data_IF_944096453345
#
_entry.id   IF_944096453345
#
_cell.length_a   1.000
_cell.length_b   1.000
_cell.length_c   1.000
_cell.angle_alpha   90.00
_cell.angle_beta   90.00
_cell.angle_gamma   90.00
#
_symmetry.space_group_name_H-M   'P 1'
#
loop_
_entity.id
_entity.type
_entity.pdbx_description
1 polymer ?
#
# COMPACT_ATOMS: atom_id res chain seq x y z
N UNK A 1 2.05 3.97 -2.18
CA UNK A 1 1.88 3.33 -3.91
C UNK A 1 2.69 3.90 -5.30
N UNK A 2 3.47 3.33 -5.50
CA UNK A 2 4.81 3.30 -6.66
C UNK A 2 3.94 3.93 -7.58
N UNK A 3 4.69 4.51 -8.13
CA UNK A 3 4.21 5.32 -9.48
C UNK A 3 3.52 4.67 -10.74
N UNK A 4 4.49 3.17 -11.15
CA UNK A 4 3.66 2.68 -12.09
C UNK A 4 2.41 2.24 -11.46
N UNK A 5 2.07 1.52 -10.36
CA UNK A 5 0.93 0.67 -9.68
C UNK A 5 0.02 1.85 -9.69
N UNK A 6 0.05 3.43 -9.91
CA UNK A 6 -0.97 4.64 -9.74
C UNK A 6 -1.56 4.54 -10.77
N UNK A 7 -0.73 4.82 -11.68
CA UNK A 7 -0.80 4.93 -13.33
C UNK A 7 -1.22 3.68 -13.84
N UNK A 8 -1.40 2.69 -12.86
CA UNK A 8 -2.50 1.52 -14.03
C UNK A 8 -3.51 1.60 -12.91
N UNK A 9 -3.77 1.84 -12.09
CA UNK A 9 -4.92 1.96 -11.11
C UNK A 9 -5.69 3.02 -11.45
N UNK A 10 -4.87 4.18 -11.86
CA UNK A 10 -6.39 5.59 -12.27
C UNK A 10 -6.72 5.23 -13.37
N UNK A 11 -6.26 4.19 -13.97
CA UNK A 11 -7.54 4.19 -15.23
C UNK A 11 -8.66 3.64 -15.09
N UNK A 12 -8.43 2.23 -14.00
CA UNK A 12 -9.92 1.29 -13.44
C UNK A 12 -10.32 1.68 -12.55
N UNK A 13 -9.40 2.60 -11.58
CA UNK A 13 -9.99 2.93 -10.32
C UNK A 13 -9.81 4.45 -9.79
N UNK A 14 -10.25 5.22 -10.35
CA UNK A 14 -9.61 6.79 -10.40
C UNK A 14 -10.75 7.09 -9.16
N UNK A 15 -11.61 6.68 -8.75
CA UNK A 15 -12.32 7.66 -7.56
C UNK A 15 -11.57 6.53 -6.33
N UNK A 16 -11.32 5.57 -6.16
CA UNK A 16 -10.11 4.92 -5.83
C UNK A 16 -9.04 5.89 -4.83
N UNK A 17 -8.40 6.06 -6.30
CA UNK A 17 -7.23 7.14 -6.36
C UNK A 17 -7.63 8.52 -6.15
N UNK A 18 -9.10 8.78 -6.25
CA UNK A 18 -8.88 10.08 -5.33
C UNK A 18 -9.03 10.14 -3.86
N UNK A 19 -9.79 9.14 -3.62
CA UNK A 19 -10.25 8.93 -2.04
C UNK A 19 -8.38 8.74 -1.51
N UNK A 20 -7.33 7.78 -2.09
CA UNK A 20 -6.48 7.88 -1.68
C UNK A 20 -5.36 8.89 -1.40
N UNK A 21 -5.31 10.29 -2.49
CA UNK A 21 -4.81 11.45 -2.92
C UNK A 21 -6.00 12.38 -1.52
N UNK A 22 -7.06 12.05 -0.73
CA UNK A 22 -7.67 13.20 -0.03
C UNK A 22 -7.33 12.84 1.24
N UNK A 23 -6.82 11.68 1.48
CA UNK A 23 -6.37 11.12 2.56
C UNK A 23 -4.54 11.40 2.93
N UNK A 24 -3.78 11.52 1.88
CA UNK A 24 -2.77 11.92 2.11
C UNK A 24 -2.60 13.30 2.01
N UNK A 25 -3.29 14.64 1.31
CA UNK A 25 -4.06 15.53 0.95
C UNK A 25 -4.37 16.03 3.02
N UNK A 26 -5.29 15.07 3.74
CA UNK A 26 -5.40 16.28 4.79
C UNK A 26 -4.59 15.70 5.85
N UNK A 27 -3.75 14.86 5.65
CA UNK A 27 -2.70 14.32 6.70
C UNK A 27 -1.69 15.24 6.70
N UNK A 28 -1.93 16.49 5.88
CA UNK A 28 -0.77 17.72 5.66
C UNK A 28 -0.81 17.85 6.76
N UNK A 29 -0.25 18.90 7.26
CA UNK A 29 0.03 19.86 8.64
C UNK A 29 -0.59 21.03 7.99
N UNK A 30 0.04 21.84 7.12
CA UNK A 30 -0.88 22.49 6.45
C UNK A 30 -1.09 22.82 4.84
N UNK A 31 -2.33 23.02 4.32
CA UNK A 31 -2.61 22.90 3.03
C UNK A 31 -1.64 23.60 1.64
N UNK A 32 -0.63 24.40 2.20
CA UNK A 32 0.95 25.04 1.47
C UNK A 32 1.66 23.77 1.89
N UNK A 33 1.66 22.40 2.55
CA UNK A 33 2.80 21.48 2.54
C UNK A 33 2.94 21.10 1.10
N UNK A 34 3.68 20.83 0.38
CA UNK A 34 3.96 20.06 -0.57
C UNK A 34 4.13 18.62 -0.48
N UNK A 35 4.14 18.26 0.82
CA UNK A 35 3.93 16.54 1.09
C UNK A 35 3.79 16.42 2.24
N UNK A 36 2.62 15.03 2.46
CA UNK A 36 2.37 14.76 4.02
C UNK A 36 3.89 14.30 4.69
N UNK A 37 3.08 14.58 6.05
CA UNK A 37 4.24 14.21 6.98
C UNK A 37 4.73 12.79 7.22
N UNK A 38 5.77 13.23 7.33
CA UNK A 38 6.72 11.81 8.07
C UNK A 38 6.09 10.74 8.66
N UNK A 39 5.01 11.02 9.66
CA UNK A 39 4.55 10.20 10.49
C UNK A 39 2.95 9.41 10.15
N UNK A 40 2.75 9.94 8.64
CA UNK A 40 1.99 9.10 7.39
C UNK A 40 2.94 7.53 7.59
N UNK A 41 3.84 7.44 7.45
CA UNK A 41 4.92 6.44 7.08
C UNK A 41 4.28 5.31 8.24
N UNK A 42 3.95 4.12 7.86
CA UNK A 42 3.65 2.80 8.82
C UNK A 42 2.36 3.15 9.13
N UNK A 43 1.31 3.77 8.17
CA UNK A 43 -0.01 3.87 8.50
C UNK A 43 -0.72 3.15 6.90
N UNK A 44 -1.99 2.21 7.54
CA UNK A 44 -2.20 1.48 6.35
C UNK A 44 -4.31 2.74 5.79
N UNK A 45 -3.99 2.27 4.93
CA UNK A 45 -5.22 3.02 4.40
C UNK A 45 -6.35 1.99 3.50
N UNK A 46 -7.26 1.55 4.17
CA UNK A 46 -8.23 0.46 3.64
C UNK A 46 -9.39 0.99 2.90
N UNK A 47 -9.67 1.09 1.67
CA UNK A 47 -10.84 1.50 0.62
C UNK A 47 -11.47 0.82 0.09
N UNK A 48 -12.78 1.01 0.53
CA UNK A 48 -13.57 -0.18 0.07
C UNK A 48 -14.27 0.58 -1.30
N UNK A 49 -14.61 -0.96 -2.00
CA UNK A 49 -15.53 -0.78 -3.23
C UNK A 49 -15.87 0.14 -3.52
N UNK A 50 -15.54 0.67 -4.72
CA UNK A 50 -16.57 1.95 -5.21
C UNK A 50 -16.94 1.69 -6.36
N UNK A 51 -18.29 2.31 -6.04
CA UNK A 51 -19.60 2.20 -7.08
C UNK A 51 -19.17 2.50 -8.68
N UNK A 52 -18.69 3.73 -8.54
CA UNK A 52 -18.27 4.67 -9.59
C UNK A 52 -17.36 3.76 -10.50
N UNK A 53 -16.30 3.02 -9.68
CA UNK A 53 -15.34 2.77 -10.09
C UNK A 53 -15.64 1.31 -10.65
N UNK A 54 -16.50 0.45 -10.09
CA UNK A 54 -17.21 -0.57 -10.55
C UNK A 54 -17.88 -0.83 -11.37
N UNK A 55 -19.10 0.35 -11.84
CA UNK A 55 -19.73 0.46 -13.31
C UNK A 55 -18.90 0.98 -14.38
N UNK A 56 -18.01 0.90 -14.13
CA UNK A 56 -16.77 1.61 -15.27
C UNK A 56 -16.00 -0.08 -15.60
N UNK A 57 -16.34 -1.18 -15.19
CA UNK A 57 -15.84 -2.46 -15.24
C UNK A 57 -14.59 -2.71 -13.97
N UNK A 58 -14.47 -1.94 -13.21
CA UNK A 58 -13.53 -2.61 -12.10
C UNK A 58 -14.32 -3.38 -11.04
N UNK A 59 -13.20 -4.46 -10.75
CA UNK A 59 -13.64 -5.88 -9.33
C UNK A 59 -14.34 -4.66 -8.56
N UNK A 60 -15.60 -5.24 -7.90
CA UNK A 60 -15.36 -5.15 -6.55
C UNK A 60 -14.62 -5.75 -5.25
N UNK A 61 -13.55 -4.68 -4.89
CA UNK A 61 -12.69 -5.30 -4.11
C UNK A 61 -12.31 -3.72 -3.48
N UNK A 62 -11.29 -4.48 -2.35
CA UNK A 62 -10.90 -3.32 -1.13
C UNK A 62 -10.24 -2.96 -1.96
N UNK A 63 -9.00 -1.70 -1.76
CA UNK A 63 -7.40 -1.68 -2.12
C UNK A 63 -6.71 -1.23 -1.02
N UNK A 64 -6.05 -1.79 -0.67
CA UNK A 64 -4.81 -1.87 0.37
C UNK A 64 -3.86 -0.67 0.12
N UNK A 65 -3.51 0.14 1.07
CA UNK A 65 -2.60 1.50 0.28
C UNK A 65 -1.71 1.44 2.14
N UNK A 66 -0.54 0.38 1.78
CA UNK A 66 0.82 0.77 3.19
C UNK A 66 1.64 1.52 2.58
N UNK A 67 1.63 2.47 3.56
CA UNK A 67 2.79 3.51 3.54
C UNK A 67 3.49 3.38 4.14
N UNK A 68 5.36 2.92 3.28
CA UNK A 68 5.99 1.94 3.23
C UNK A 68 7.46 2.95 3.31
N UNK A 69 7.24 4.32 3.12
CA UNK A 69 8.14 5.13 2.54
C UNK A 69 7.81 6.42 2.40
N UNK A 70 8.49 7.98 3.51
CA UNK A 70 7.82 9.17 3.05
C UNK A 70 8.01 9.83 1.99
N UNK A 71 9.50 9.22 1.47
CA UNK A 71 9.63 9.75 -0.05
C UNK A 71 10.08 8.84 -0.89
N UNK A 72 10.21 8.90 -2.28
CA UNK A 72 10.63 8.24 -3.50
C UNK A 72 11.25 8.53 -4.47
N UNK A 73 12.61 7.64 -5.22
CA UNK A 73 13.40 7.90 -6.38
C UNK A 73 14.32 8.95 -5.38
N UNK A 74 15.22 9.85 -5.75
CA UNK A 74 16.31 10.36 -5.35
C UNK A 74 16.09 11.74 -4.44
N UNK A 75 16.54 12.23 -3.49
CA UNK A 75 16.14 13.18 -2.41
C UNK A 75 16.56 14.45 -3.37
N UNK A 76 16.13 15.74 -3.22
CA UNK A 76 16.35 16.68 -3.83
C UNK A 76 16.38 17.91 -3.10
N UNK A 77 17.08 18.28 -2.49
CA UNK A 77 17.72 19.36 -1.62
C UNK A 77 16.97 20.71 -2.00
N UNK A 78 16.89 21.23 -3.33
CA UNK A 78 16.86 22.50 -4.16
C UNK A 78 14.98 22.55 -4.21
N UNK A 79 14.72 21.41 -4.13
CA UNK A 79 12.53 21.36 -4.54
C UNK A 79 12.43 20.80 -3.02
N UNK A 80 13.16 20.69 -1.80
CA UNK A 80 12.74 20.14 -0.21
C UNK A 80 11.93 18.37 -1.35
N UNK A 81 12.51 17.45 -2.28
CA UNK A 81 11.61 16.57 -1.96
C UNK A 81 12.23 15.10 -1.57
N UNK A 82 11.55 14.64 -0.91
CA UNK A 82 12.09 13.76 0.20
C UNK A 82 12.44 12.57 -0.82
N UNK A 83 13.65 11.81 -0.19
CA UNK A 83 14.40 10.96 -1.04
C UNK A 83 13.70 9.37 -0.70
N UNK A 84 13.67 8.36 -1.41
CA UNK A 84 13.36 7.36 -0.54
C UNK A 84 13.84 6.76 0.54
N UNK A 85 13.36 5.88 1.51
CA UNK A 85 14.14 5.53 2.78
C UNK A 85 14.82 4.65 2.54
N UNK A 86 15.59 4.32 3.15
CA UNK A 86 16.87 3.00 3.29
C UNK A 86 15.95 1.51 3.14
N UNK A 87 16.28 0.74 2.81
CA UNK A 87 16.06 -0.76 3.38
C UNK A 87 15.14 -0.84 4.42
N UNK A 88 15.86 -0.91 5.63
CA UNK A 88 15.38 -1.28 6.60
C UNK A 88 14.54 -0.70 7.40
N UNK A 89 14.43 0.45 7.04
CA UNK A 89 13.50 1.68 7.22
C UNK A 89 11.86 1.06 6.77
N UNK A 90 12.23 0.97 5.19
CA UNK A 90 11.02 0.57 4.35
C UNK A 90 10.15 -0.64 5.08
N UNK A 91 11.30 -1.86 5.38
CA UNK A 91 10.86 -3.09 5.46
C UNK A 91 10.17 -2.74 7.52
N UNK A 92 10.90 -1.84 8.41
CA UNK A 92 10.10 -1.91 9.67
C UNK A 92 8.73 -0.77 9.59
N UNK A 93 8.61 0.22 8.53
CA UNK A 93 6.96 1.21 7.92
C UNK A 93 6.15 -0.48 7.39
N UNK A 94 6.87 -1.57 6.50
CA UNK A 94 6.26 -2.06 6.07
C UNK A 94 5.19 -3.04 7.02
N UNK A 95 6.48 -3.39 8.56
CA UNK A 95 5.68 -4.25 9.47
C UNK A 95 4.14 -3.67 10.01
N UNK A 96 4.56 -1.95 10.45
CA UNK A 96 4.20 -1.17 11.34
C UNK A 96 2.57 -1.05 10.68
N UNK A 97 2.90 -1.04 9.21
CA UNK A 97 1.75 -1.01 8.23
C UNK A 97 0.94 -2.17 7.90
N UNK A 98 1.21 -3.30 8.25
CA UNK A 98 0.56 -4.94 8.09
C UNK A 98 0.14 -4.93 9.60
N UNK A 99 0.49 -4.75 10.26
CA UNK A 99 -0.22 -4.86 11.92
C UNK A 99 -1.55 -3.96 11.29
N UNK A 100 -1.80 -2.80 11.52
CA UNK A 100 -2.45 -1.90 11.10
C UNK A 100 -3.70 -2.31 10.12
N UNK A 101 -3.15 -3.01 9.24
CA UNK A 101 -4.24 -4.10 8.59
C UNK A 101 -4.46 -4.64 8.90
N UNK A 102 -3.77 -5.79 9.36
CA UNK A 102 -4.54 -6.68 10.30
C UNK A 102 -5.79 -6.60 11.09
N UNK A 103 -5.30 -5.30 11.97
CA UNK A 103 -5.80 -4.92 13.32
C UNK A 103 -7.39 -4.40 12.40
N UNK A 104 -7.93 -3.86 11.33
CA UNK A 104 -9.25 -3.27 10.59
C UNK A 104 -9.50 -4.62 9.98
N UNK A 105 -8.59 -5.40 9.30
CA UNK A 105 -9.48 -6.83 8.54
C UNK A 105 -10.09 -7.83 10.07
N UNK A 106 -9.15 -7.97 11.18
CA UNK A 106 -9.93 -8.70 12.48
C UNK A 106 -11.08 -8.26 13.14
N UNK A 107 -11.40 -7.13 13.00
CA UNK A 107 -12.55 -6.05 13.15
C UNK A 107 -13.32 -6.25 12.28
N UNK A 108 -13.25 -6.35 10.76
CA UNK A 108 -14.23 -6.38 10.24
C UNK A 108 -14.65 -8.26 10.17
N UNK A 109 -13.49 -8.94 10.29
CA UNK A 109 -13.87 -10.42 10.50
C UNK A 109 -14.90 -10.83 11.71
N UNK A 110 -14.70 -10.24 12.55
CA UNK A 110 -15.33 -10.62 13.85
C UNK A 110 -16.79 -9.90 13.88
N UNK A 111 -17.00 -9.14 12.39
CA UNK A 111 -18.25 -9.08 12.21
C UNK A 111 -19.15 -9.61 11.23
N UNK A 112 -18.21 -10.35 10.37
CA UNK A 112 -19.08 -11.03 9.11
C UNK A 112 -18.19 -12.75 8.76
N UNK A 113 -17.56 -12.91 9.95
CA UNK A 113 -16.85 -14.23 9.73
C UNK A 113 -16.35 -14.89 8.89
N UNK A 114 -16.34 -14.04 7.26
CA UNK A 114 -15.35 -14.77 6.36
C UNK A 114 -14.18 -14.51 6.37
N UNK A 115 -13.63 -15.72 5.83
CA UNK A 115 -12.03 -15.89 5.24
C UNK A 115 -11.60 -14.69 4.20
N UNK A 116 -10.61 -13.89 4.40
CA UNK A 116 -10.17 -12.77 3.56
C UNK A 116 -9.21 -13.13 2.35
N UNK A 117 -9.18 -13.20 1.15
CA UNK A 117 -8.65 -13.51 0.04
C UNK A 117 -8.04 -11.68 -0.26
N UNK A 118 -6.32 -11.98 0.22
CA UNK A 118 -5.28 -10.59 -0.33
C UNK A 118 -4.42 -10.68 -1.28
N UNK A 119 -4.79 -10.41 -2.33
CA UNK A 119 -3.66 -10.14 -3.31
C UNK A 119 -2.76 -8.81 -3.38
N UNK A 120 -1.15 -9.41 -3.88
CA UNK A 120 -0.82 -8.20 -3.93
C UNK A 120 0.31 -8.75 -4.81
N UNK A 121 1.31 -7.20 -5.70
CA UNK A 121 2.50 -7.47 -6.28
C UNK A 121 3.51 -8.16 -5.39
N UNK A 122 4.40 -8.38 -5.78
CA UNK A 122 6.16 -8.22 -5.50
C UNK A 122 6.08 -6.68 -4.71
N UNK A 123 5.27 -6.19 -3.87
CA UNK A 123 5.77 -5.01 -3.30
C UNK A 123 6.94 -4.44 -2.66
N UNK A 124 7.64 -3.21 -2.74
CA UNK A 124 8.77 -2.86 -2.26
C UNK A 124 9.87 -3.21 -3.04
N UNK A 125 9.73 -4.43 -3.77
CA UNK A 125 10.87 -5.32 -4.69
C UNK A 125 11.61 -4.32 -6.23
N UNK A 126 10.27 -3.90 -6.57
CA UNK A 126 10.54 -3.21 -7.88
C UNK A 126 11.68 -2.03 -7.48
N UNK A 127 10.52 -0.49 -7.76
CA UNK A 127 11.23 1.12 -7.42
C UNK A 127 11.78 1.09 -6.36
N UNK A 128 11.20 0.79 -5.01
CA UNK A 128 12.12 0.60 -3.60
C UNK A 128 13.21 -0.20 -3.07
N UNK A 129 13.64 -1.25 -4.69
CA UNK A 129 14.82 -1.96 -4.41
C UNK A 129 15.19 -3.11 -3.27
N UNK A 130 13.89 -3.53 -2.28
CA UNK A 130 13.90 -4.07 -0.89
C UNK A 130 14.43 -5.30 -1.54
N UNK A 131 14.72 -6.96 -1.42
CA UNK A 131 14.87 -7.76 -1.76
C UNK A 131 13.59 -8.45 -1.66
N UNK A 132 13.27 -9.03 -2.10
CA UNK A 132 11.57 -9.80 -1.79
C UNK A 132 11.25 -10.47 -0.48
N UNK A 133 12.14 -11.52 -0.59
CA UNK A 133 12.41 -11.98 0.94
C UNK A 133 12.41 -11.56 2.50
N UNK A 134 12.50 -10.28 1.85
CA UNK A 134 12.51 -9.54 3.67
C UNK A 134 10.65 -8.79 3.65
N UNK A 135 10.06 -8.66 2.50
CA UNK A 135 9.21 -7.91 2.54
C UNK A 135 7.93 -9.09 2.73
N UNK A 136 8.73 -10.48 1.94
CA UNK A 136 7.91 -11.99 2.46
C UNK A 136 7.67 -12.25 4.00
N UNK A 137 8.76 -12.25 4.33
CA UNK A 137 9.16 -12.37 6.01
C UNK A 137 7.83 -11.44 6.62
N UNK A 138 7.92 -10.63 6.45
CA UNK A 138 7.15 -9.58 7.45
C UNK A 138 5.85 -10.03 7.06
N UNK A 139 5.53 -10.45 5.72
CA UNK A 139 4.06 -10.43 5.86
C UNK A 139 3.41 -12.02 6.58
N UNK A 140 4.32 -13.05 6.35
CA UNK A 140 4.49 -14.27 6.90
C UNK A 140 4.22 -14.16 7.84
N UNK A 141 5.37 -13.12 9.03
CA UNK A 141 4.74 -13.12 10.69
C UNK A 141 3.76 -12.04 11.03
N UNK A 142 3.35 -11.29 10.64
CA UNK A 142 2.42 -10.31 10.62
C UNK A 142 0.96 -11.16 10.22
N UNK A 143 0.79 -12.13 9.54
CA UNK A 143 -0.55 -12.80 8.80
C UNK A 143 -0.60 -14.44 9.65
N UNK A 144 0.01 -14.44 10.69
CA UNK A 144 0.84 -16.15 11.60
C UNK A 144 -0.30 -16.35 11.99
N UNK A 145 -0.87 -17.44 11.76
CA UNK A 145 -3.10 -17.65 12.58
C UNK A 145 -4.00 -16.77 11.99
N UNK A 146 -3.46 -15.69 10.83
CA UNK A 146 -4.57 -15.12 10.00
C UNK A 146 -5.60 -16.10 9.45
N UNK A 147 -7.03 -15.78 9.47
CA UNK A 147 -8.05 -16.53 8.82
C UNK A 147 -7.84 -15.76 7.62
N UNK A 148 -7.08 -15.61 6.87
CA UNK A 148 -6.68 -14.90 5.51
C UNK A 148 -5.77 -15.40 4.80
N UNK A 149 -5.81 -15.79 3.45
CA UNK A 149 -4.86 -16.40 2.10
C UNK A 149 -4.21 -15.26 1.58
N UNK A 150 -3.11 -15.03 1.55
CA UNK A 150 -1.77 -13.97 1.15
C UNK A 150 -1.65 -14.56 -0.66
N UNK A 151 -2.01 -13.80 -1.35
CA UNK A 151 -1.22 -14.37 -2.80
C UNK A 151 -0.78 -13.30 -3.47
N UNK A 152 0.40 -13.79 -3.90
CA UNK A 152 1.30 -13.23 -4.86
C UNK A 152 1.56 -13.09 -6.47
N UNK A 153 0.29 -12.24 -6.79
CA UNK A 153 0.37 -11.69 -8.61
C UNK A 153 1.76 -11.45 -8.82
N UNK A 154 2.11 -12.49 -10.01
CA UNK A 154 3.78 -12.28 -10.31
C UNK A 154 3.25 -11.79 -11.98
N UNK A 155 3.87 -11.00 -12.25
CA UNK A 155 3.94 -10.29 -13.47
C UNK A 155 4.66 -11.48 -14.90
N UNK A 156 4.16 -10.82 -15.92
CA UNK A 156 5.19 -12.25 -16.92
C UNK A 156 6.69 -12.22 -16.90
N UNK A 157 6.89 -11.37 -16.86
CA UNK A 157 8.68 -10.43 -16.51
C UNK A 157 9.06 -10.64 -15.48
N UNK A 158 7.79 -11.47 -14.11
CA UNK A 158 8.77 -11.96 -12.68
C UNK A 158 9.12 -13.67 -13.14
N UNK A 159 7.82 -14.31 -13.91
CA UNK A 159 7.72 -15.44 -13.77
C UNK A 159 9.03 -16.50 -14.64
N UNK A 160 10.08 -16.06 -14.68
CA UNK A 160 10.81 -16.58 -15.44
C UNK A 160 12.09 -16.04 -14.65
N UNK A 161 12.56 -16.42 -13.06
CA UNK A 161 13.56 -16.47 -12.43
C UNK A 161 12.98 -17.87 -11.55
#
# INVERSE_FOLDING_TARGET
>A
MGLRLRRRAGRHLPRSVQIYKEFCHAAKRSPSDRWPPRSLTGQCLVIAPQQADIARGAPSVHIVCLFTSWGYGTSNRRTGKPGKDTADRIVGQTRTSLQKFRTRMDEAAAADRRDVSIYSPMFNSGKFRVPWDRTLEVIEEEFAGAKATWTVVLQPAQRSK
#
